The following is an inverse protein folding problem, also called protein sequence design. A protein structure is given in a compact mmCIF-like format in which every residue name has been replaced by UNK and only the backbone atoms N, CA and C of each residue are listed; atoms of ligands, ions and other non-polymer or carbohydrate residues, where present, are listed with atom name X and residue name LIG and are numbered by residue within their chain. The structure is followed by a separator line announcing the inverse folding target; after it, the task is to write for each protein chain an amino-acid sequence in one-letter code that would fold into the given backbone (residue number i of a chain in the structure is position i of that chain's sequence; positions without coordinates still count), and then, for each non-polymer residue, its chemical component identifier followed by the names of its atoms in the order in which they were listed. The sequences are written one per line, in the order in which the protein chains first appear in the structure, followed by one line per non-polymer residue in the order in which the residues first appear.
data_IF_833223036042
#
_entry.id   IF_833223036042
#
_cell.length_a   1.000
_cell.length_b   1.000
_cell.length_c   1.000
_cell.angle_alpha   90.00
_cell.angle_beta   90.00
_cell.angle_gamma   90.00
#
_symmetry.space_group_name_H-M   'P 1'
#
loop_
_entity.id
_entity.type
_entity.pdbx_description
1 polymer ?
2 non-polymer ?
3 water ?
#
# COMPACT_ATOMS: atom_id res chain seq x y z
N UNK A 1 20.86 18.13 14.95
CA UNK A 1 21.97 18.31 14.01
C UNK A 1 22.48 16.96 13.50
N UNK A 2 21.67 15.91 13.64
CA UNK A 2 22.07 14.59 13.15
C UNK A 2 22.13 14.59 11.61
N UNK A 3 23.08 13.83 11.05
CA UNK A 3 23.37 13.86 9.63
C UNK A 3 23.49 12.47 9.02
N UNK A 4 23.28 12.41 7.70
CA UNK A 4 23.47 11.21 6.89
C UNK A 4 24.15 11.61 5.59
N UNK A 5 25.12 10.81 5.15
CA UNK A 5 25.70 10.98 3.83
C UNK A 5 25.40 9.74 3.00
N UNK A 6 25.09 9.95 1.72
CA UNK A 6 24.75 8.86 0.82
C UNK A 6 25.41 9.15 -0.51
N UNK A 7 26.19 8.19 -1.01
CA UNK A 7 27.10 8.45 -2.13
C UNK A 7 27.90 9.71 -1.81
N UNK A 8 27.77 10.76 -2.63
CA UNK A 8 28.49 11.98 -2.35
C UNK A 8 27.63 13.18 -1.99
N UNK A 9 26.62 12.97 -1.13
CA UNK A 9 25.77 14.06 -0.71
C UNK A 9 25.42 13.91 0.77
N UNK A 10 25.26 15.04 1.44
CA UNK A 10 25.00 15.09 2.87
C UNK A 10 23.57 15.55 3.08
N UNK A 11 22.91 14.98 4.08
CA UNK A 11 21.48 15.21 4.32
C UNK A 11 21.24 15.39 5.80
N UNK A 12 20.47 16.42 6.15
CA UNK A 12 20.18 16.77 7.53
C UNK A 12 18.87 16.11 7.94
N UNK A 13 18.83 15.55 9.14
CA UNK A 13 17.64 14.87 9.62
C UNK A 13 16.67 15.86 10.26
N UNK A 14 15.50 16.01 9.66
CA UNK A 14 14.41 16.75 10.26
C UNK A 14 13.74 15.96 11.37
N UNK A 15 13.49 14.68 11.14
CA UNK A 15 12.71 13.86 12.06
C UNK A 15 12.68 12.43 11.56
N UNK A 16 12.45 11.49 12.46
CA UNK A 16 12.25 10.10 12.08
C UNK A 16 10.76 9.89 11.85
N UNK A 17 10.40 9.50 10.63
CA UNK A 17 9.03 9.23 10.28
C UNK A 17 8.57 7.90 10.87
N UNK A 18 9.43 6.90 10.84
CA UNK A 18 8.95 5.57 11.20
C UNK A 18 10.09 4.61 11.37
N UNK A 19 9.74 3.40 11.73
CA UNK A 19 10.70 2.36 12.06
C UNK A 19 9.95 1.05 12.04
N UNK A 20 10.71 -0.03 11.97
CA UNK A 20 10.16 -1.37 11.91
C UNK A 20 11.14 -2.35 12.48
N UNK A 21 11.66 -3.25 11.65
CA UNK A 21 12.64 -4.21 12.11
C UNK A 21 13.97 -3.58 12.43
N UNK A 22 14.95 -3.76 11.56
CA UNK A 22 16.19 -3.02 11.67
C UNK A 22 16.18 -1.76 10.83
N UNK A 23 15.00 -1.35 10.36
CA UNK A 23 14.82 -0.21 9.46
C UNK A 23 14.31 1.01 10.21
N UNK A 24 14.65 2.18 9.67
CA UNK A 24 14.14 3.47 10.12
C UNK A 24 14.01 4.35 8.89
N UNK A 25 13.04 5.28 8.92
CA UNK A 25 12.84 6.24 7.85
C UNK A 25 12.87 7.64 8.44
N UNK A 26 13.60 8.52 7.77
CA UNK A 26 13.81 9.87 8.23
C UNK A 26 13.36 10.83 7.15
N UNK A 27 12.88 11.98 7.62
CA UNK A 27 12.62 13.13 6.79
C UNK A 27 13.88 13.98 6.79
N UNK A 28 14.38 14.34 5.62
CA UNK A 28 15.69 14.97 5.50
C UNK A 28 15.67 16.07 4.47
N UNK A 29 16.71 16.89 4.52
CA UNK A 29 16.94 17.97 3.58
C UNK A 29 18.32 17.79 2.96
N UNK A 30 18.43 18.09 1.67
CA UNK A 30 19.72 18.01 1.00
C UNK A 30 20.47 19.33 1.20
N UNK A 31 21.62 19.44 0.54
CA UNK A 31 22.43 20.65 0.49
C UNK A 31 21.59 21.90 0.28
N UNK A 32 20.55 21.78 -0.56
CA UNK A 32 19.77 22.92 -1.04
C UNK A 32 18.40 23.03 -0.36
N UNK A 33 18.26 22.46 0.84
CA UNK A 33 17.01 22.49 1.61
C UNK A 33 15.83 21.83 0.88
N UNK A 34 16.11 20.98 -0.10
CA UNK A 34 15.06 20.17 -0.69
C UNK A 34 14.82 18.96 0.20
N UNK A 35 13.58 18.54 0.30
CA UNK A 35 13.20 17.53 1.27
C UNK A 35 13.19 16.15 0.60
N UNK A 36 13.59 15.13 1.36
CA UNK A 36 13.63 13.74 0.91
C UNK A 36 13.26 12.86 2.09
N UNK A 37 12.96 11.60 1.82
CA UNK A 37 12.89 10.58 2.85
C UNK A 37 14.08 9.64 2.66
N UNK A 38 14.71 9.26 3.75
CA UNK A 38 15.80 8.30 3.70
C UNK A 38 15.41 7.12 4.57
N UNK A 39 15.44 5.93 3.96
CA UNK A 39 15.24 4.68 4.69
C UNK A 39 16.61 4.11 5.00
N UNK A 40 16.81 3.71 6.25
CA UNK A 40 18.04 3.15 6.73
C UNK A 40 17.75 1.74 7.19
N UNK A 41 18.58 0.79 6.76
CA UNK A 41 18.45 -0.59 7.21
C UNK A 41 19.78 -1.01 7.80
N UNK A 42 19.74 -1.46 9.05
CA UNK A 42 20.93 -1.95 9.74
C UNK A 42 21.06 -3.44 9.41
N UNK A 43 22.06 -3.78 8.59
CA UNK A 43 22.19 -5.15 8.09
C UNK A 43 23.01 -6.06 9.02
N UNK A 44 23.52 -5.54 10.14
CA UNK A 44 24.34 -6.34 11.05
C UNK A 44 23.61 -7.60 11.51
N UNK A 45 22.53 -7.44 12.27
CA UNK A 45 21.65 -8.58 12.52
C UNK A 45 20.69 -8.68 11.33
N UNK A 46 20.96 -9.66 10.44
CA UNK A 46 20.12 -9.89 9.27
C UNK A 46 20.43 -11.23 8.61
N UNK A 47 19.52 -12.18 8.73
CA UNK A 47 19.69 -13.48 8.08
C UNK A 47 19.68 -13.32 6.56
N UNK A 48 20.31 -14.29 5.88
CA UNK A 48 20.42 -14.24 4.43
C UNK A 48 19.05 -14.19 3.74
N UNK A 49 17.97 -14.54 4.45
CA UNK A 49 16.64 -14.45 3.87
C UNK A 49 16.12 -13.01 3.87
N UNK A 50 16.32 -12.26 4.96
CA UNK A 50 15.94 -10.85 4.98
C UNK A 50 16.80 -10.04 4.02
N UNK A 51 18.12 -10.26 4.05
CA UNK A 51 19.02 -9.61 3.10
C UNK A 51 18.48 -9.68 1.68
N UNK A 52 18.00 -10.85 1.28
CA UNK A 52 17.50 -10.97 -0.08
C UNK A 52 16.16 -10.24 -0.25
N UNK A 53 15.37 -10.10 0.82
CA UNK A 53 14.15 -9.31 0.68
C UNK A 53 14.47 -7.85 0.39
N UNK A 54 15.45 -7.28 1.11
CA UNK A 54 15.84 -5.89 0.90
C UNK A 54 16.45 -5.68 -0.49
N UNK A 55 17.28 -6.64 -0.93
CA UNK A 55 17.87 -6.58 -2.27
C UNK A 55 16.76 -6.61 -3.33
N UNK A 56 15.76 -7.44 -3.13
CA UNK A 56 14.68 -7.53 -4.10
C UNK A 56 13.85 -6.25 -4.15
N UNK A 57 13.51 -5.67 -2.99
CA UNK A 57 12.82 -4.37 -2.98
C UNK A 57 13.55 -3.33 -3.83
N UNK A 58 14.88 -3.24 -3.66
CA UNK A 58 15.65 -2.19 -4.33
C UNK A 58 15.64 -2.39 -5.82
N UNK A 59 15.86 -3.63 -6.28
CA UNK A 59 15.85 -3.91 -7.71
C UNK A 59 14.50 -3.55 -8.33
N UNK A 60 13.41 -4.06 -7.76
CA UNK A 60 12.10 -3.78 -8.36
C UNK A 60 11.78 -2.29 -8.32
N UNK A 61 12.01 -1.66 -7.16
CA UNK A 61 11.82 -0.21 -7.05
C UNK A 61 12.57 0.53 -8.15
N UNK A 62 13.81 0.14 -8.38
CA UNK A 62 14.59 0.79 -9.42
C UNK A 62 14.04 0.48 -10.80
N UNK A 63 13.57 -0.75 -11.03
CA UNK A 63 12.99 -1.04 -12.33
C UNK A 63 11.59 -0.45 -12.48
N UNK A 64 10.74 -0.62 -11.46
CA UNK A 64 9.34 -0.26 -11.59
C UNK A 64 9.11 1.22 -11.76
N UNK A 65 10.09 2.07 -11.47
CA UNK A 65 9.81 3.49 -11.51
C UNK A 65 9.92 4.11 -12.88
N UNK A 66 10.68 3.50 -13.80
CA UNK A 66 10.59 3.93 -15.20
C UNK A 66 9.18 3.76 -15.76
N UNK A 67 8.35 2.92 -15.17
CA UNK A 67 7.07 2.54 -15.76
C UNK A 67 5.86 3.22 -15.15
N UNK A 68 6.00 3.89 -14.00
CA UNK A 68 4.87 4.62 -13.44
C UNK A 68 5.36 5.59 -12.40
N UNK A 69 4.79 6.80 -12.40
CA UNK A 69 5.08 7.79 -11.38
C UNK A 69 4.05 7.75 -10.25
N UNK A 70 3.29 6.67 -10.14
CA UNK A 70 2.51 6.36 -8.95
C UNK A 70 3.23 5.36 -8.05
N UNK A 71 4.48 5.03 -8.37
CA UNK A 71 5.42 4.37 -7.48
C UNK A 71 6.35 5.44 -6.91
N UNK A 72 6.62 5.38 -5.60
CA UNK A 72 7.53 6.35 -4.99
C UNK A 72 8.90 6.25 -5.64
N UNK A 73 9.50 7.40 -5.97
CA UNK A 73 10.82 7.48 -6.60
C UNK A 73 11.93 7.07 -5.64
N UNK A 74 12.86 6.26 -6.14
CA UNK A 74 14.12 5.98 -5.48
C UNK A 74 15.20 6.70 -6.26
N UNK A 75 15.73 7.78 -5.67
CA UNK A 75 16.68 8.62 -6.40
C UNK A 75 18.08 8.02 -6.40
N UNK A 76 18.51 7.50 -5.25
CA UNK A 76 19.86 6.99 -5.07
C UNK A 76 19.85 6.09 -3.85
N UNK A 77 20.88 5.26 -3.77
CA UNK A 77 20.94 4.31 -2.68
C UNK A 77 22.38 3.86 -2.50
N UNK A 78 22.64 3.36 -1.32
CA UNK A 78 23.95 2.83 -0.99
C UNK A 78 23.73 1.55 -0.20
N UNK A 79 24.39 0.48 -0.59
CA UNK A 79 24.29 -0.76 0.13
C UNK A 79 25.69 -1.35 0.29
N UNK A 80 25.99 -1.80 1.50
CA UNK A 80 27.20 -2.52 1.85
C UNK A 80 26.76 -3.69 2.71
N UNK A 81 27.73 -4.41 3.25
CA UNK A 81 27.40 -5.53 4.12
C UNK A 81 26.78 -5.05 5.44
N UNK A 82 27.04 -3.81 5.84
CA UNK A 82 26.56 -3.33 7.14
C UNK A 82 25.24 -2.55 7.07
N UNK A 83 24.99 -1.79 6.01
CA UNK A 83 23.76 -1.00 6.02
C UNK A 83 23.23 -0.80 4.62
N UNK A 84 22.01 -0.26 4.57
CA UNK A 84 21.43 0.31 3.37
C UNK A 84 20.96 1.74 3.68
N UNK A 85 21.19 2.65 2.76
CA UNK A 85 20.53 3.96 2.74
C UNK A 85 19.81 4.11 1.42
N UNK A 86 18.51 4.40 1.47
CA UNK A 86 17.72 4.70 0.28
C UNK A 86 17.20 6.13 0.38
N UNK A 87 17.58 6.96 -0.60
CA UNK A 87 17.04 8.31 -0.74
C UNK A 87 15.80 8.25 -1.62
N UNK A 88 14.66 8.66 -1.07
CA UNK A 88 13.40 8.53 -1.78
C UNK A 88 12.59 9.82 -1.72
N UNK A 89 11.64 9.88 -2.64
CA UNK A 89 10.54 10.81 -2.60
C UNK A 89 9.91 10.81 -1.23
N UNK A 90 9.68 12.00 -0.68
CA UNK A 90 9.14 12.08 0.67
C UNK A 90 7.66 12.45 0.55
N UNK A 91 6.82 11.66 1.18
CA UNK A 91 5.39 11.91 1.17
C UNK A 91 5.00 12.86 2.29
N UNK A 92 3.92 13.60 2.04
CA UNK A 92 3.30 14.42 3.08
C UNK A 92 2.85 13.56 4.26
N UNK A 93 2.29 12.38 3.96
CA UNK A 93 1.72 11.52 5.00
C UNK A 93 1.24 10.23 4.34
N UNK A 94 1.12 9.16 5.11
CA UNK A 94 0.57 7.93 4.55
C UNK A 94 -0.95 7.97 4.65
N UNK A 95 -1.58 7.14 3.82
CA UNK A 95 -3.04 7.19 3.72
C UNK A 95 -3.71 6.65 4.97
N UNK A 96 -3.12 5.66 5.64
CA UNK A 96 -3.72 5.19 6.90
C UNK A 96 -3.86 6.34 7.89
N UNK A 97 -2.77 7.08 8.11
CA UNK A 97 -2.81 8.19 9.06
C UNK A 97 -3.70 9.33 8.59
N UNK A 98 -3.79 9.55 7.28
CA UNK A 98 -4.63 10.60 6.76
C UNK A 98 -6.10 10.22 6.80
N UNK A 99 -6.40 8.92 6.77
CA UNK A 99 -7.77 8.46 6.89
C UNK A 99 -8.22 8.48 8.35
N UNK A 100 -7.31 8.18 9.27
CA UNK A 100 -7.67 8.14 10.69
C UNK A 100 -7.98 9.54 11.21
N UNK A 101 -7.40 10.59 10.60
CA UNK A 101 -7.87 11.94 10.83
C UNK A 101 -9.26 12.05 10.22
N UNK A 102 -10.19 11.24 10.74
CA UNK A 102 -11.47 10.89 10.13
C UNK A 102 -12.21 12.08 9.54
N UNK A 103 -11.61 12.75 8.56
CA UNK A 103 -12.19 13.94 7.97
C UNK A 103 -13.03 13.59 6.75
N UNK A 104 -13.70 14.61 6.22
CA UNK A 104 -14.40 14.51 4.95
C UNK A 104 -13.48 13.96 3.86
N UNK A 105 -14.04 13.13 2.98
CA UNK A 105 -13.39 12.73 1.75
C UNK A 105 -14.20 13.29 0.59
N UNK A 106 -13.61 14.25 -0.11
CA UNK A 106 -14.19 14.76 -1.35
C UNK A 106 -14.41 13.60 -2.34
N UNK A 107 -15.60 13.47 -2.94
CA UNK A 107 -15.82 12.38 -3.90
C UNK A 107 -14.87 12.39 -5.09
N UNK A 108 -14.56 13.57 -5.64
CA UNK A 108 -13.64 13.62 -6.76
C UNK A 108 -12.22 13.22 -6.34
N UNK A 109 -11.85 13.50 -5.08
CA UNK A 109 -10.51 13.13 -4.63
C UNK A 109 -10.42 11.64 -4.35
N UNK A 110 -11.51 11.07 -3.81
CA UNK A 110 -11.57 9.63 -3.64
C UNK A 110 -11.49 8.91 -4.98
N UNK A 111 -12.18 9.44 -5.99
CA UNK A 111 -12.13 8.86 -7.33
C UNK A 111 -10.71 8.90 -7.89
N UNK A 112 -10.03 10.03 -7.72
CA UNK A 112 -8.70 10.16 -8.28
C UNK A 112 -7.66 9.37 -7.46
N UNK A 113 -7.82 9.28 -6.14
CA UNK A 113 -6.97 8.39 -5.35
C UNK A 113 -7.13 6.95 -5.83
N UNK A 114 -8.37 6.51 -6.05
CA UNK A 114 -8.63 5.17 -6.57
C UNK A 114 -7.89 4.91 -7.87
N UNK A 115 -8.01 5.83 -8.83
CA UNK A 115 -7.24 5.70 -10.07
C UNK A 115 -5.76 5.51 -9.76
N UNK A 116 -5.22 6.33 -8.85
CA UNK A 116 -3.80 6.24 -8.50
C UNK A 116 -3.44 4.86 -8.01
N UNK A 117 -4.22 4.34 -7.06
CA UNK A 117 -3.95 3.02 -6.51
C UNK A 117 -4.02 1.93 -7.57
N UNK A 118 -5.04 2.00 -8.45
CA UNK A 118 -5.17 0.99 -9.51
C UNK A 118 -3.95 1.02 -10.42
N UNK A 119 -3.51 2.22 -10.81
CA UNK A 119 -2.37 2.31 -11.69
C UNK A 119 -1.13 1.70 -11.04
N UNK A 120 -0.88 2.03 -9.77
CA UNK A 120 0.32 1.50 -9.11
C UNK A 120 0.24 0.00 -8.98
N UNK A 121 -0.87 -0.52 -8.48
CA UNK A 121 -1.00 -1.97 -8.34
C UNK A 121 -1.00 -2.63 -9.71
N UNK A 122 -1.54 -1.97 -10.73
CA UNK A 122 -1.49 -2.54 -12.07
C UNK A 122 -0.04 -2.72 -12.53
N UNK A 123 0.79 -1.70 -12.33
CA UNK A 123 2.15 -1.82 -12.89
C UNK A 123 2.96 -2.87 -12.14
N UNK A 124 2.76 -3.07 -10.83
CA UNK A 124 3.51 -4.14 -10.18
C UNK A 124 3.05 -5.50 -10.69
N UNK A 125 1.75 -5.63 -10.95
CA UNK A 125 1.22 -6.88 -11.47
C UNK A 125 1.82 -7.22 -12.83
N UNK A 126 2.01 -6.20 -13.68
CA UNK A 126 2.60 -6.44 -15.00
C UNK A 126 4.05 -6.94 -14.90
N UNK A 127 4.72 -6.75 -13.78
CA UNK A 127 6.07 -7.31 -13.58
C UNK A 127 6.05 -8.48 -12.61
N UNK A 128 4.90 -9.10 -12.45
CA UNK A 128 4.83 -10.37 -11.75
C UNK A 128 4.83 -10.31 -10.25
N UNK A 129 4.57 -9.15 -9.66
CA UNK A 129 4.40 -9.02 -8.23
C UNK A 129 2.92 -9.03 -7.89
N UNK A 130 2.51 -9.87 -6.95
CA UNK A 130 1.27 -9.65 -6.21
C UNK A 130 1.68 -9.19 -4.82
N UNK A 131 1.16 -8.03 -4.40
CA UNK A 131 1.59 -7.49 -3.12
C UNK A 131 1.13 -8.38 -1.98
N UNK A 132 -0.14 -8.78 -2.00
CA UNK A 132 -0.75 -9.78 -1.13
C UNK A 132 -1.21 -9.22 0.22
N UNK A 133 -0.61 -8.13 0.69
CA UNK A 133 -1.05 -7.54 1.96
C UNK A 133 -1.16 -6.01 1.84
N UNK A 134 -1.95 -5.55 0.87
CA UNK A 134 -2.08 -4.12 0.74
C UNK A 134 -2.95 -3.54 1.85
N UNK A 135 -2.62 -2.32 2.23
CA UNK A 135 -3.26 -1.59 3.30
C UNK A 135 -3.08 -0.12 2.98
N UNK A 136 -3.82 0.77 3.62
CA UNK A 136 -3.62 2.21 3.37
C UNK A 136 -2.20 2.66 3.66
N UNK A 137 -1.55 2.11 4.71
CA UNK A 137 -0.16 2.43 5.02
C UNK A 137 0.78 2.32 3.82
N UNK A 138 0.43 1.51 2.82
CA UNK A 138 1.31 1.30 1.67
C UNK A 138 1.25 2.42 0.66
N UNK A 139 0.38 3.41 0.85
CA UNK A 139 0.22 4.53 -0.07
C UNK A 139 0.53 5.83 0.64
N UNK A 140 1.21 6.73 -0.07
CA UNK A 140 1.64 8.01 0.44
C UNK A 140 0.99 9.10 -0.37
N UNK A 141 0.66 10.22 0.28
CA UNK A 141 0.09 11.36 -0.43
C UNK A 141 1.25 12.28 -0.80
N UNK A 142 1.39 12.55 -2.10
CA UNK A 142 2.46 13.38 -2.65
C UNK A 142 1.83 14.23 -3.75
N UNK A 143 1.80 15.54 -3.57
CA UNK A 143 1.29 16.47 -4.60
C UNK A 143 -0.10 16.05 -5.09
N UNK A 144 -0.99 15.81 -4.14
CA UNK A 144 -2.33 15.40 -4.47
C UNK A 144 -2.48 14.07 -5.14
N UNK A 145 -1.47 13.19 -5.06
CA UNK A 145 -1.52 11.86 -5.63
C UNK A 145 -1.25 10.81 -4.55
N UNK A 146 -1.72 9.59 -4.81
CA UNK A 146 -1.35 8.44 -4.00
C UNK A 146 -0.18 7.72 -4.68
N UNK A 147 0.85 7.37 -3.90
CA UNK A 147 1.96 6.63 -4.46
C UNK A 147 2.28 5.42 -3.58
N UNK A 148 2.47 4.28 -4.22
CA UNK A 148 2.78 3.05 -3.51
C UNK A 148 4.24 3.04 -3.05
N UNK A 149 4.50 2.52 -1.85
CA UNK A 149 5.88 2.48 -1.37
C UNK A 149 6.40 1.07 -1.15
N UNK A 150 5.53 0.12 -0.82
CA UNK A 150 5.97 -1.25 -0.62
C UNK A 150 5.51 -2.15 -1.75
N UNK A 151 6.28 -3.19 -1.99
CA UNK A 151 5.86 -4.29 -2.85
C UNK A 151 5.46 -5.50 -2.03
N UNK A 152 5.38 -5.33 -0.71
CA UNK A 152 4.95 -6.37 0.18
C UNK A 152 5.97 -7.46 0.42
N UNK A 153 7.24 -7.21 0.11
CA UNK A 153 8.31 -8.19 0.29
C UNK A 153 9.10 -7.94 1.57
N UNK A 154 9.57 -6.70 1.77
CA UNK A 154 10.46 -6.41 2.88
C UNK A 154 9.68 -6.17 4.17
N UNK A 155 10.43 -5.96 5.26
CA UNK A 155 9.84 -5.71 6.58
C UNK A 155 8.96 -4.45 6.53
N UNK A 156 7.68 -4.61 6.79
CA UNK A 156 6.79 -3.46 6.81
C UNK A 156 6.96 -2.71 8.14
N UNK A 157 6.93 -1.38 8.06
CA UNK A 157 7.23 -0.50 9.18
C UNK A 157 6.00 0.22 9.68
N UNK A 158 6.14 0.88 10.83
CA UNK A 158 5.07 1.59 11.48
C UNK A 158 5.48 3.03 11.75
N UNK A 159 4.54 3.98 11.73
CA UNK A 159 4.87 5.37 12.06
C UNK A 159 5.35 5.48 13.50
N UNK A 160 6.18 6.48 13.75
CA UNK A 160 6.69 6.70 15.10
C UNK A 160 6.24 8.05 15.65
N UNK A 170 1.01 -2.94 16.51
CA UNK A 170 -0.31 -3.51 16.26
C UNK A 170 -0.68 -3.45 14.78
N UNK A 171 -0.37 -4.53 14.06
CA UNK A 171 -0.73 -4.65 12.65
C UNK A 171 -2.23 -4.63 12.42
N UNK A 173 -5.75 -6.39 10.07
CA UNK A 173 -6.24 -7.61 9.43
C UNK A 173 -7.52 -7.30 8.66
N UNK A 174 -7.97 -6.05 8.81
CA UNK A 174 -9.23 -5.62 8.21
C UNK A 174 -9.21 -5.72 6.69
N UNK A 175 -8.03 -5.89 6.09
CA UNK A 175 -7.86 -5.88 4.64
C UNK A 175 -7.52 -7.25 4.10
N UNK A 176 -7.57 -8.26 4.91
CA UNK A 176 -7.06 -9.54 4.46
C UNK A 176 -8.11 -10.29 3.65
N UNK A 177 -7.73 -10.87 2.51
CA UNK A 177 -8.72 -11.46 1.60
C UNK A 177 -9.06 -12.89 2.00
N UNK A 178 -10.24 -13.38 1.58
CA UNK A 178 -10.66 -14.73 1.99
C UNK A 178 -9.71 -15.84 1.58
N UNK A 179 -9.12 -15.76 0.38
CA UNK A 179 -8.22 -16.80 -0.07
C UNK A 179 -7.04 -16.97 0.88
N UNK A 180 -6.61 -15.88 1.53
CA UNK A 180 -5.47 -15.96 2.43
C UNK A 180 -5.78 -16.81 3.66
N UNK A 181 -7.00 -16.69 4.18
CA UNK A 181 -7.40 -17.46 5.36
C UNK A 181 -7.53 -18.94 5.02
N UNK A 182 -8.34 -19.26 4.00
CA UNK A 182 -8.60 -20.65 3.66
C UNK A 182 -7.33 -21.36 3.19
N UNK A 183 -6.47 -20.66 2.45
CA UNK A 183 -5.20 -21.24 2.02
C UNK A 183 -4.13 -21.20 3.11
N UNK A 184 -4.55 -21.43 4.36
CA UNK A 184 -3.66 -21.72 5.47
C UNK A 184 -3.57 -23.21 5.75
N UNK A 185 -4.69 -23.94 5.60
CA UNK A 185 -4.71 -25.38 5.79
C UNK A 185 -3.82 -26.08 4.78
N UNK A 186 -2.58 -26.34 5.16
CA UNK A 186 -1.62 -27.00 4.29
C UNK A 186 -1.66 -28.52 4.44
N UNK A 194 0.41 -26.11 -4.28
CA UNK A 194 -0.22 -25.27 -5.29
C UNK A 194 -1.10 -24.20 -4.64
N UNK A 195 -0.55 -23.50 -3.65
CA UNK A 195 -1.25 -22.41 -2.98
C UNK A 195 -0.88 -21.08 -3.66
N UNK A 196 -1.47 -20.90 -4.84
CA UNK A 196 -1.09 -19.82 -5.76
C UNK A 196 -1.30 -18.45 -5.14
N UNK A 197 -0.64 -17.45 -5.73
CA UNK A 197 -0.76 -16.05 -5.31
C UNK A 197 -1.54 -15.33 -6.39
N UNK A 198 -2.85 -15.13 -6.18
CA UNK A 198 -3.52 -14.52 -7.33
C UNK A 198 -3.54 -13.01 -7.24
N UNK A 199 -3.34 -12.34 -8.37
CA UNK A 199 -3.62 -10.89 -8.46
C UNK A 199 -4.98 -10.48 -7.94
N UNK A 200 -5.95 -11.41 -7.91
CA UNK A 200 -7.27 -11.06 -7.40
C UNK A 200 -7.23 -10.65 -5.92
N UNK A 201 -6.30 -11.20 -5.14
CA UNK A 201 -6.34 -10.86 -3.72
C UNK A 201 -5.93 -9.42 -3.45
N UNK A 202 -5.14 -8.78 -4.33
CA UNK A 202 -4.95 -7.34 -4.21
C UNK A 202 -6.23 -6.56 -4.50
N UNK A 203 -7.10 -7.06 -5.38
CA UNK A 203 -8.35 -6.37 -5.67
C UNK A 203 -9.19 -6.28 -4.40
N UNK A 204 -9.27 -7.40 -3.66
CA UNK A 204 -9.99 -7.40 -2.39
C UNK A 204 -9.46 -6.32 -1.46
N UNK A 205 -8.13 -6.26 -1.26
CA UNK A 205 -7.58 -5.29 -0.32
C UNK A 205 -7.75 -3.87 -0.83
N UNK A 206 -7.62 -3.64 -2.14
CA UNK A 206 -8.01 -2.33 -2.67
C UNK A 206 -9.48 -2.06 -2.41
N UNK A 207 -10.34 -3.08 -2.60
CA UNK A 207 -11.77 -2.90 -2.33
C UNK A 207 -12.06 -2.44 -0.91
N UNK A 208 -11.35 -3.04 0.07
CA UNK A 208 -11.53 -2.65 1.47
C UNK A 208 -11.12 -1.21 1.72
N UNK A 209 -10.03 -0.76 1.07
CA UNK A 209 -9.58 0.62 1.22
C UNK A 209 -10.60 1.58 0.64
N UNK A 210 -11.11 1.28 -0.55
CA UNK A 210 -12.11 2.17 -1.15
C UNK A 210 -13.39 2.17 -0.32
N UNK A 211 -13.82 0.99 0.11
CA UNK A 211 -14.90 0.87 1.09
C UNK A 211 -14.68 1.81 2.27
N UNK A 212 -13.56 1.66 2.96
CA UNK A 212 -13.20 2.57 4.05
C UNK A 212 -13.27 4.02 3.58
N UNK A 213 -12.86 4.29 2.34
CA UNK A 213 -12.93 5.65 1.82
C UNK A 213 -14.36 6.08 1.52
N UNK A 214 -15.28 5.13 1.36
CA UNK A 214 -16.65 5.45 1.00
C UNK A 214 -17.52 5.59 2.23
N UNK A 215 -17.38 4.63 3.15
CA UNK A 215 -18.29 4.40 4.26
C UNK A 215 -17.65 4.68 5.62
N UNK A 216 -16.42 5.19 5.66
CA UNK A 216 -15.74 5.49 6.91
C UNK A 216 -15.29 4.30 7.73
N UNK A 217 -15.51 3.06 7.26
CA UNK A 217 -15.07 1.89 8.02
C UNK A 217 -14.72 0.76 7.06
N UNK A 218 -13.79 -0.09 7.49
CA UNK A 218 -13.54 -1.37 6.85
C UNK A 218 -14.85 -2.16 6.77
N UNK A 219 -15.00 -3.06 5.76
CA UNK A 219 -16.19 -3.92 5.72
C UNK A 219 -16.52 -4.53 7.07
N UNK A 220 -15.61 -5.35 7.59
CA UNK A 220 -15.82 -6.03 8.86
C UNK A 220 -15.15 -5.31 10.02
N UNK A 221 -15.04 -3.97 9.96
CA UNK A 221 -14.46 -3.24 11.08
C UNK A 221 -15.30 -3.34 12.35
N UNK A 222 -16.61 -3.60 12.20
CA UNK A 222 -17.48 -3.69 13.38
C UNK A 222 -17.09 -4.86 14.28
N UNK A 223 -16.79 -6.01 13.68
CA UNK A 223 -16.44 -7.21 14.44
C UNK A 223 -15.13 -7.00 15.19
N UNK A 224 -15.22 -6.52 16.43
CA UNK A 224 -14.04 -6.13 17.19
C UNK A 224 -13.22 -7.36 17.63
N UNK A 225 -13.88 -8.49 17.90
CA UNK A 225 -13.16 -9.71 18.23
C UNK A 225 -12.58 -10.33 16.96
N UNK A 226 -11.32 -10.78 17.03
CA UNK A 226 -10.60 -11.02 15.79
C UNK A 226 -10.71 -12.44 15.26
N UNK A 227 -10.94 -13.45 16.09
CA UNK A 227 -11.16 -14.78 15.52
C UNK A 227 -12.50 -14.84 14.80
N UNK A 228 -13.52 -14.16 15.35
CA UNK A 228 -14.80 -14.08 14.67
C UNK A 228 -14.73 -13.22 13.41
N UNK A 229 -13.89 -12.18 13.42
CA UNK A 229 -13.67 -11.36 12.22
C UNK A 229 -13.15 -12.22 11.07
N UNK A 230 -12.23 -13.14 11.35
CA UNK A 230 -11.67 -13.98 10.30
C UNK A 230 -12.74 -14.85 9.65
N UNK A 231 -13.72 -15.28 10.44
CA UNK A 231 -14.77 -16.16 9.88
C UNK A 231 -15.69 -15.39 8.95
N UNK A 232 -16.06 -14.16 9.33
CA UNK A 232 -16.94 -13.35 8.49
C UNK A 232 -16.34 -13.15 7.11
N UNK A 233 -15.04 -12.84 7.05
CA UNK A 233 -14.35 -12.66 5.77
C UNK A 233 -14.55 -13.88 4.87
N UNK A 234 -14.53 -15.08 5.46
CA UNK A 234 -14.57 -16.30 4.65
C UNK A 234 -15.96 -16.92 4.54
N UNK A 235 -16.95 -16.41 5.26
CA UNK A 235 -18.26 -17.06 5.32
C UNK A 235 -19.18 -16.48 4.25
N UNK A 236 -19.70 -17.30 3.32
CA UNK A 236 -20.54 -16.73 2.25
C UNK A 236 -21.79 -16.00 2.73
N UNK A 237 -22.49 -16.53 3.71
CA UNK A 237 -23.78 -15.94 4.09
C UNK A 237 -23.63 -14.82 5.11
N UNK A 238 -22.42 -14.32 5.33
CA UNK A 238 -22.24 -13.05 6.02
C UNK A 238 -22.25 -11.96 4.94
N UNK A 239 -23.30 -11.16 4.93
CA UNK A 239 -23.42 -10.14 3.91
C UNK A 239 -22.62 -8.91 4.30
N UNK A 240 -21.83 -8.42 3.37
CA UNK A 240 -21.25 -7.09 3.51
C UNK A 240 -22.34 -6.08 3.17
N UNK A 241 -22.40 -4.99 3.92
CA UNK A 241 -23.42 -3.97 3.73
C UNK A 241 -22.91 -2.89 2.79
N UNK A 242 -23.68 -2.61 1.76
CA UNK A 242 -23.37 -1.58 0.76
C UNK A 242 -24.50 -0.58 0.75
N UNK A 243 -24.58 0.27 1.77
CA UNK A 243 -25.65 1.26 1.84
C UNK A 243 -25.73 2.04 0.55
N UNK A 244 -26.96 2.20 0.05
CA UNK A 244 -27.14 2.95 -1.18
C UNK A 244 -26.45 4.30 -1.08
N UNK A 245 -25.92 4.75 -2.21
CA UNK A 245 -25.07 5.94 -2.25
C UNK A 245 -25.33 6.66 -3.57
N UNK A 246 -25.15 7.98 -3.58
CA UNK A 246 -25.38 8.71 -4.85
C UNK A 246 -24.55 8.20 -6.01
N UNK A 247 -23.28 7.87 -5.80
CA UNK A 247 -22.42 7.38 -6.88
C UNK A 247 -22.70 5.89 -7.09
N UNK A 248 -23.55 5.57 -8.06
CA UNK A 248 -23.94 4.18 -8.26
C UNK A 248 -22.80 3.36 -8.83
N UNK A 249 -21.93 3.97 -9.61
CA UNK A 249 -20.76 3.27 -10.11
C UNK A 249 -19.83 2.88 -8.97
N UNK A 250 -19.70 3.74 -7.96
CA UNK A 250 -18.79 3.45 -6.84
C UNK A 250 -19.31 2.28 -6.01
N UNK A 251 -20.61 2.29 -5.73
CA UNK A 251 -21.23 1.15 -5.05
C UNK A 251 -20.98 -0.14 -5.82
N UNK A 252 -21.12 -0.10 -7.15
CA UNK A 252 -20.86 -1.32 -7.94
C UNK A 252 -19.39 -1.73 -7.87
N UNK A 253 -18.45 -0.78 -7.94
CA UNK A 253 -17.03 -1.13 -7.80
C UNK A 253 -16.81 -1.90 -6.50
N UNK A 254 -17.35 -1.37 -5.40
CA UNK A 254 -17.17 -2.02 -4.10
C UNK A 254 -17.77 -3.41 -4.07
N UNK A 255 -18.85 -3.64 -4.82
CA UNK A 255 -19.47 -4.96 -4.83
C UNK A 255 -18.61 -5.96 -5.59
N UNK A 256 -18.11 -5.56 -6.76
CA UNK A 256 -17.32 -6.50 -7.55
C UNK A 256 -15.96 -6.80 -6.92
N UNK A 257 -15.39 -5.84 -6.17
CA UNK A 257 -14.10 -6.05 -5.55
C UNK A 257 -14.22 -7.00 -4.37
N UNK A 258 -15.30 -6.88 -3.58
CA UNK A 258 -15.47 -7.67 -2.36
C UNK A 258 -16.28 -8.94 -2.59
N UNK A 259 -16.26 -9.50 -3.79
CA UNK A 259 -16.78 -10.85 -3.98
C UNK A 259 -15.81 -11.87 -3.38
N UNK A 260 -16.36 -12.81 -2.60
CA UNK A 260 -15.51 -13.75 -1.88
C UNK A 260 -14.84 -14.74 -2.81
N UNK A 261 -15.46 -15.05 -3.93
CA UNK A 261 -14.83 -15.96 -4.88
C UNK A 261 -13.85 -15.18 -5.76
N UNK A 262 -12.55 -15.44 -5.63
CA UNK A 262 -11.58 -14.70 -6.45
C UNK A 262 -11.81 -14.86 -7.94
N UNK A 263 -12.32 -16.02 -8.36
CA UNK A 263 -12.59 -16.22 -9.78
C UNK A 263 -13.68 -15.29 -10.29
N UNK A 264 -14.65 -14.97 -9.45
CA UNK A 264 -15.72 -14.05 -9.82
C UNK A 264 -15.43 -12.61 -9.41
N UNK A 265 -14.41 -12.39 -8.57
CA UNK A 265 -13.97 -11.04 -8.28
C UNK A 265 -13.50 -10.35 -9.55
N UNK A 266 -13.83 -9.07 -9.66
CA UNK A 266 -13.36 -8.27 -10.78
C UNK A 266 -11.83 -8.17 -10.74
N UNK A 267 -11.23 -8.03 -11.92
CA UNK A 267 -9.78 -7.94 -12.09
C UNK A 267 -9.37 -6.49 -12.27
N UNK A 268 -8.07 -6.23 -12.07
CA UNK A 268 -7.53 -4.89 -12.29
C UNK A 268 -7.78 -4.40 -13.71
N UNK A 269 -7.47 -5.16 -14.77
CA UNK A 269 -7.78 -4.65 -16.12
C UNK A 269 -9.25 -4.32 -16.31
N UNK A 270 -10.16 -5.12 -15.75
CA UNK A 270 -11.58 -4.76 -15.74
C UNK A 270 -11.79 -3.47 -14.96
N UNK A 271 -11.13 -3.31 -13.80
CA UNK A 271 -11.41 -2.11 -13.01
C UNK A 271 -11.00 -0.85 -13.75
N UNK A 272 -10.01 -0.93 -14.63
CA UNK A 272 -9.59 0.25 -15.38
C UNK A 272 -10.53 0.59 -16.53
N UNK A 273 -11.44 -0.31 -16.91
CA UNK A 273 -12.46 -0.04 -17.92
C UNK A 273 -13.82 0.25 -17.29
N UNK A 274 -13.88 0.39 -15.98
CA UNK A 274 -15.15 0.52 -15.27
C UNK A 274 -15.63 1.97 -15.32
N UNK A 275 -16.95 2.18 -15.41
CA UNK A 275 -17.48 3.57 -15.52
C UNK A 275 -16.99 4.49 -14.41
N UNK A 276 -16.84 3.97 -13.19
CA UNK A 276 -16.35 4.77 -12.07
C UNK A 276 -14.99 5.40 -12.36
N UNK A 277 -14.11 4.68 -13.07
CA UNK A 277 -12.81 5.23 -13.46
C UNK A 277 -12.93 6.10 -14.70
N UNK A 278 -13.79 5.71 -15.66
CA UNK A 278 -13.74 6.22 -17.02
C UNK A 278 -14.70 7.38 -17.30
N UNK A 279 -15.80 7.48 -16.57
CA UNK A 279 -16.77 8.57 -16.76
C UNK A 279 -16.62 9.57 -15.62
N UNK A 280 -16.26 10.82 -15.97
CA UNK A 280 -15.80 11.82 -14.99
C UNK A 280 -16.96 12.65 -14.43
N UNK A 281 -17.95 11.97 -13.85
CA UNK A 281 -19.04 12.66 -13.15
C UNK A 281 -19.26 12.12 -11.74
#
# INVERSE_FOLDING_TARGET
NECISVKGRIYSILKQIGSGGSSKVFQVLNEKKQIYAIKYVNLEEADNQTLDSYRNEIAYLNKLQQHSDKIIRLYDYEITDQYIYMVMECGNIDLNSWLKKKKSIDPWERKSYWKNMLEAVHTIHQHGIVHSDLKPANFLIVDGMLKLIDFGIANQMQPDTTSVVKDSQVGXVNYMPPEAIKDMSSSRENGKSKSKISPKSDVWSLGCILYYMTYGKTPFQQIINQISKLHAIIDPNHEIEFPDIPEKDLQDVLKCCLKRDPKQRISIPELLAHPYVQIQT
#
